data_IF_540044205358
#
_entry.id   IF_540044205358
#
_cell.length_a   1.000
_cell.length_b   1.000
_cell.length_c   1.000
_cell.angle_alpha   90.00
_cell.angle_beta   90.00
_cell.angle_gamma   90.00
#
_symmetry.space_group_name_H-M   'P 1'
#
loop_
_entity.id
_entity.type
_entity.pdbx_description
1 polymer ?
#
# COMPACT_ATOMS: atom_id res chain seq x y z
N UNK A 1 -23.92 1.33 -6.18
CA UNK A 1 -23.77 1.21 -4.50
C UNK A 1 -22.94 0.01 -3.99
N UNK A 2 -23.15 -1.32 -4.92
CA UNK A 2 -22.42 -2.47 -4.14
C UNK A 2 -20.91 -2.55 -4.68
N UNK A 3 -20.36 -1.67 -5.75
CA UNK A 3 -18.87 -1.20 -5.78
C UNK A 3 -18.51 -0.40 -4.24
N UNK A 4 -19.70 0.78 -3.82
CA UNK A 4 -18.84 1.08 -2.62
C UNK A 4 -18.73 0.60 -1.44
N UNK A 5 -19.75 -0.38 -0.85
CA UNK A 5 -19.50 -1.44 -0.46
C UNK A 5 -18.47 -1.89 -0.02
N UNK A 6 -17.93 -2.92 -1.30
CA UNK A 6 -17.22 -3.69 -1.31
C UNK A 6 -15.59 -2.92 -1.06
N UNK A 7 -15.59 -1.64 -1.56
CA UNK A 7 -14.44 -0.61 -1.36
C UNK A 7 -14.18 -0.23 0.46
N UNK A 8 -15.71 0.16 0.84
CA UNK A 8 -15.78 -0.11 2.39
C UNK A 8 -15.22 -1.21 2.95
N UNK A 9 -15.31 -2.16 2.76
CA UNK A 9 -15.30 -3.60 3.53
C UNK A 9 -13.63 -4.04 3.36
N UNK A 10 -13.36 -2.93 1.91
CA UNK A 10 -10.96 -3.16 2.20
C UNK A 10 -10.75 -1.74 2.98
N UNK A 11 -11.22 -0.83 2.58
CA UNK A 11 -10.41 0.49 3.46
C UNK A 11 -10.67 0.36 4.66
N UNK A 12 -11.96 -0.20 5.44
CA UNK A 12 -12.21 0.26 7.12
C UNK A 12 -11.55 -0.86 7.86
N UNK A 13 -10.86 -2.10 7.63
CA UNK A 13 -9.82 -3.00 8.55
C UNK A 13 -8.47 -1.97 8.02
N UNK A 14 -8.11 -1.57 7.06
CA UNK A 14 -6.70 -1.26 6.75
C UNK A 14 -5.93 -0.15 7.44
N UNK A 15 -6.30 0.61 8.35
CA UNK A 15 -5.50 1.94 9.19
C UNK A 15 -5.51 1.36 10.49
N UNK A 16 -6.69 0.19 10.40
CA UNK A 16 -7.02 -0.33 12.03
C UNK A 16 -5.62 -1.94 12.17
N UNK A 17 -5.79 -2.46 11.16
CA UNK A 17 -3.97 -3.47 10.81
C UNK A 17 -3.03 -2.33 10.85
N UNK A 18 -2.54 -1.46 10.25
CA UNK A 18 -1.46 -0.61 10.45
C UNK A 18 -1.15 -0.03 12.09
N UNK A 19 -2.16 0.43 12.55
CA UNK A 19 -2.36 0.62 13.80
C UNK A 19 -1.78 -0.20 15.02
N UNK A 20 -1.73 -1.66 14.77
CA UNK A 20 -1.36 -2.80 15.23
C UNK A 20 -0.04 -3.12 15.20
N UNK A 21 0.58 -2.82 14.54
CA UNK A 21 1.97 -2.77 14.00
C UNK A 21 3.04 -2.69 14.84
N UNK A 22 2.64 -0.82 15.35
CA UNK A 22 3.00 -0.16 16.04
C UNK A 22 3.03 -0.38 17.29
N UNK A 23 3.76 -0.16 17.97
CA UNK A 23 4.02 -0.02 19.27
C UNK A 23 3.11 1.03 20.03
N UNK A 24 2.14 1.05 21.02
CA UNK A 24 1.10 1.79 21.28
C UNK A 24 1.45 3.53 21.77
N UNK A 25 2.95 3.94 22.56
CA UNK A 25 3.85 4.81 22.57
C UNK A 25 3.81 5.61 21.21
N UNK A 26 4.41 5.05 20.19
CA UNK A 26 4.78 5.82 19.04
C UNK A 26 3.65 5.45 17.39
N UNK A 27 2.55 4.59 17.99
CA UNK A 27 1.83 4.11 17.12
C UNK A 27 1.38 6.03 15.79
N UNK A 28 1.10 6.89 16.80
CA UNK A 28 0.24 7.69 15.72
C UNK A 28 1.90 8.27 14.93
N UNK A 29 2.73 8.45 15.76
CA UNK A 29 3.63 9.40 15.19
C UNK A 29 4.35 8.21 14.00
N UNK A 30 4.61 6.82 14.17
CA UNK A 30 5.21 6.24 13.09
C UNK A 30 4.29 5.91 11.73
N UNK A 31 3.25 6.09 12.25
CA UNK A 31 1.98 5.25 10.83
C UNK A 31 2.19 6.61 10.01
N UNK A 32 1.97 7.88 10.61
CA UNK A 32 2.41 8.93 10.09
C UNK A 32 3.50 9.25 9.25
N UNK A 33 4.59 8.90 9.76
CA UNK A 33 5.66 9.19 8.95
C UNK A 33 6.08 8.18 8.03
N UNK A 34 5.76 6.58 8.76
CA UNK A 34 5.66 5.58 7.36
C UNK A 34 4.95 5.90 6.58
N UNK A 35 3.75 6.43 6.35
CA UNK A 35 2.55 6.62 5.37
C UNK A 35 2.86 7.46 4.44
N UNK A 36 2.78 8.51 4.97
CA UNK A 36 3.62 10.18 4.37
C UNK A 36 4.43 9.80 3.31
N UNK A 37 5.50 9.24 4.03
CA UNK A 37 6.87 9.27 3.02
C UNK A 37 6.48 7.94 2.17
N UNK A 38 5.58 7.10 2.26
CA UNK A 38 6.01 5.63 1.01
C UNK A 38 4.61 6.91 0.19
N UNK A 39 3.62 7.87 0.69
CA UNK A 39 2.16 8.54 -0.36
C UNK A 39 3.13 9.74 -0.82
N UNK A 40 4.22 10.67 -0.40
CA UNK A 40 5.11 11.08 -0.78
C UNK A 40 6.00 10.74 -1.96
N UNK A 41 6.84 9.44 -2.21
CA UNK A 41 7.13 8.87 -3.00
C UNK A 41 6.05 8.37 -4.44
N UNK A 42 5.63 7.65 -3.65
CA UNK A 42 4.46 6.84 -4.69
C UNK A 42 3.48 7.95 -5.84
N UNK A 43 2.85 8.70 -4.70
CA UNK A 43 1.74 9.53 -4.77
C UNK A 43 2.16 10.84 -6.41
N UNK A 44 3.28 11.32 -6.15
CA UNK A 44 3.86 11.72 -7.55
C UNK A 44 4.26 10.77 -8.72
N UNK A 45 4.90 10.00 -8.38
CA UNK A 45 5.65 9.00 -9.38
C UNK A 45 4.82 7.84 -10.30
N UNK A 46 3.59 7.40 -9.27
CA UNK A 46 3.05 6.67 -10.39
C UNK A 46 2.12 7.14 -11.45
N UNK A 47 1.85 7.97 -11.69
CA UNK A 47 1.11 8.59 -12.92
C UNK A 47 2.17 9.04 -14.06
N UNK A 48 3.74 9.48 -13.40
CA UNK A 48 4.58 9.96 -13.85
C UNK A 48 5.13 8.29 -15.12
N UNK A 49 5.17 7.94 -14.07
CA UNK A 49 5.52 5.86 -14.79
C UNK A 49 4.54 5.94 -15.39
N UNK A 50 3.61 5.90 -15.36
CA UNK A 50 2.21 5.15 -15.73
C UNK A 50 2.10 5.71 -17.54
N UNK A 51 2.49 7.27 -17.66
CA UNK A 51 2.28 8.40 -18.69
C UNK A 51 3.53 7.60 -19.37
N UNK A 52 4.62 7.52 -19.10
CA UNK A 52 6.04 7.03 -19.48
C UNK A 52 5.59 5.85 -19.81
N UNK A 53 5.04 4.41 -19.59
CA UNK A 53 5.02 3.33 -19.65
C UNK A 53 3.81 3.36 -21.13
N UNK A 54 2.77 4.16 -20.62
CA UNK A 54 1.50 4.31 -21.90
C UNK A 54 2.58 4.89 -23.06
N UNK A 55 2.93 5.79 -23.15
CA UNK A 55 3.69 6.58 -23.71
C UNK A 55 4.76 5.79 -24.90
N UNK A 56 5.78 5.46 -24.19
CA UNK A 56 6.65 3.93 -24.95
C UNK A 56 5.95 2.71 -25.45
N UNK A 57 4.70 1.94 -25.05
CA UNK A 57 4.01 1.03 -25.02
C UNK A 57 3.01 1.21 -26.28
N UNK A 58 2.58 2.64 -26.05
CA UNK A 58 1.69 2.69 -26.99
C UNK A 58 -0.17 2.44 -26.51
N UNK A 59 -0.07 1.63 -25.27
CA UNK A 59 -1.29 1.23 -24.90
C UNK A 59 -1.96 1.20 -23.56
N UNK A 60 -2.54 1.82 -23.52
CA UNK A 60 -3.02 1.69 -21.52
C UNK A 60 -2.91 0.70 -20.88
N UNK A 61 -2.99 -0.56 -21.11
CA UNK A 61 -2.79 -1.91 -20.53
C UNK A 61 -1.24 -2.16 -19.80
N UNK A 62 -0.33 -1.03 -20.61
CA UNK A 62 1.35 -1.53 -19.88
C UNK A 62 1.38 -0.87 -18.41
N UNK A 63 0.62 0.08 -17.75
CA UNK A 63 0.53 0.29 -16.05
C UNK A 63 0.34 -0.91 -15.38
N UNK A 64 -0.42 -2.61 -16.24
CA UNK A 64 -0.13 -3.15 -15.59
C UNK A 64 1.18 -3.86 -14.94
N UNK A 65 1.92 -3.83 -15.90
CA UNK A 65 4.03 -3.72 -15.19
C UNK A 65 3.96 -2.99 -14.21
N UNK A 66 3.18 -1.90 -13.68
CA UNK A 66 3.65 -1.05 -12.85
C UNK A 66 3.19 -1.25 -10.91
N UNK A 67 1.61 -2.28 -11.35
CA UNK A 67 0.83 -3.00 -10.72
C UNK A 67 1.54 -4.56 -10.39
N UNK A 68 2.09 -4.85 -11.03
CA UNK A 68 3.14 -6.44 -11.16
C UNK A 68 4.23 -5.77 -9.95
N UNK A 69 5.13 -4.79 -10.29
CA UNK A 69 6.24 -4.04 -9.90
C UNK A 69 5.71 -3.72 -7.80
N UNK A 70 4.27 -2.81 -8.18
CA UNK A 70 4.08 -2.63 -6.33
C UNK A 70 3.96 -4.45 -5.44
N UNK A 71 3.15 -5.03 -6.13
CA UNK A 71 2.83 -6.31 -5.54
C UNK A 71 3.88 -7.36 -5.52
N UNK A 72 5.18 -6.99 -6.44
CA UNK A 72 6.44 -7.66 -5.63
C UNK A 72 7.08 -6.89 -4.45
N UNK A 73 6.76 -5.93 -4.33
CA UNK A 73 6.89 -5.04 -3.42
C UNK A 73 6.34 -5.13 -1.93
N UNK A 74 4.87 -5.34 -2.16
CA UNK A 74 4.09 -5.87 -1.70
C UNK A 74 4.29 -6.80 -0.80
N UNK A 75 4.59 -8.28 -1.24
CA UNK A 75 5.08 -9.48 -1.18
C UNK A 75 6.27 -9.65 -0.74
N UNK A 76 7.44 -8.50 -1.09
CA UNK A 76 8.43 -8.83 0.25
C UNK A 76 8.09 -8.47 1.18
N UNK A 77 7.44 -6.84 1.85
CA UNK A 77 7.41 -6.55 2.44
C UNK A 77 6.41 -7.56 3.70
N UNK A 78 5.48 -8.59 3.35
CA UNK A 78 5.12 -9.52 3.74
C UNK A 78 6.16 -10.67 4.29
N UNK A 79 6.88 -10.81 3.59
CA UNK A 79 8.04 -11.60 3.95
C UNK A 79 8.73 -11.23 5.32
N UNK A 80 9.23 -9.71 5.75
CA UNK A 80 9.46 -9.67 6.47
C UNK A 80 8.67 -9.38 7.43
N UNK A 81 7.13 -9.26 7.72
CA UNK A 81 6.21 -9.05 8.82
C UNK A 81 6.06 -9.90 9.20
N UNK A 82 6.41 -9.77 10.83
CA UNK A 82 6.04 -10.56 11.67
C UNK A 82 5.23 -10.80 12.05
N UNK A 83 4.47 -11.69 12.83
CA UNK A 83 3.13 -11.77 12.64
C UNK A 83 3.14 -11.92 14.88
N UNK A 84 3.11 -10.57 15.15
CA UNK A 84 2.86 -10.80 16.56
C UNK A 84 1.36 -10.67 17.36
N UNK A 85 0.40 -11.32 16.13
CA UNK A 85 -1.05 -11.96 16.84
C UNK A 85 -0.94 -12.97 17.80
N UNK A 86 0.14 -14.06 17.39
CA UNK A 86 -0.13 -15.29 18.51
C UNK A 86 1.00 -15.09 19.59
N UNK A 87 1.64 -14.00 19.82
CA UNK A 87 2.24 -13.86 21.71
C UNK A 87 1.35 -13.51 22.52
N UNK A 88 -0.12 -13.35 21.95
CA UNK A 88 -1.01 -12.97 23.08
C UNK A 88 -1.91 -14.27 23.71
N UNK A 89 -1.20 -15.38 23.41
CA UNK A 89 -2.21 -16.80 23.96
C UNK A 89 -1.75 -17.19 25.12
#
# INVERSE_FOLDING_TARGET
MILAILAASYIGPEPALQAELYPTNIRNTALSISYNTATSIFGGTTPLVFEYLVHKTGHVTSAVYYVILSCIFALIALSFYKNRSLDKI
#
